data_IF_504242269541
#
_entry.id   IF_504242269541
#
_cell.length_a   1.000
_cell.length_b   1.000
_cell.length_c   1.000
_cell.angle_alpha   90.00
_cell.angle_beta   90.00
_cell.angle_gamma   90.00
#
_symmetry.space_group_name_H-M   'P 1'
#
loop_
_entity.id
_entity.type
_entity.pdbx_description
1 polymer ?
#
# COMPACT_ATOMS: atom_id res chain seq x y z
N UNK A 1 7.74 -4.35 12.29
CA UNK A 1 8.48 -5.66 12.38
C UNK A 1 9.43 -4.91 11.67
N UNK A 2 9.56 -3.79 11.39
CA UNK A 2 11.01 -3.12 10.65
C UNK A 2 11.70 -3.50 9.35
N UNK A 3 10.72 -4.32 8.32
CA UNK A 3 11.32 -5.46 7.08
C UNK A 3 11.31 -4.59 6.18
N UNK A 4 13.02 -5.07 5.76
CA UNK A 4 13.41 -4.07 4.69
C UNK A 4 12.72 -3.16 3.49
N UNK A 5 11.25 -4.07 3.12
CA UNK A 5 10.59 -3.75 1.87
C UNK A 5 9.48 -2.78 2.47
N UNK A 6 9.19 -2.52 3.99
CA UNK A 6 7.97 -2.84 4.31
C UNK A 6 8.26 -0.38 4.24
N UNK A 7 6.55 -0.17 3.92
CA UNK A 7 6.56 1.17 4.33
C UNK A 7 6.53 1.39 5.25
N UNK A 8 7.03 2.88 5.63
CA UNK A 8 7.00 3.49 6.50
C UNK A 8 5.45 3.84 7.20
N UNK A 9 5.07 4.53 6.29
CA UNK A 9 3.46 4.94 6.05
C UNK A 9 2.75 4.01 5.73
N UNK A 10 2.12 3.02 5.37
CA UNK A 10 1.43 2.43 4.75
C UNK A 10 0.32 3.02 4.24
N UNK A 11 -0.32 3.54 5.21
CA UNK A 11 -1.78 4.38 4.60
C UNK A 11 -1.51 5.85 4.34
N UNK A 12 -1.55 6.62 3.31
CA UNK A 12 -2.01 8.06 3.27
C UNK A 12 -3.29 8.45 2.42
N UNK A 13 -3.81 8.99 3.41
CA UNK A 13 -4.86 10.01 3.11
C UNK A 13 -4.66 11.57 2.73
N UNK A 14 -5.36 11.76 1.02
CA UNK A 14 -5.17 12.71 0.87
C UNK A 14 -6.62 13.74 0.66
N UNK A 15 -6.70 15.12 1.73
CA UNK A 15 -7.67 15.74 2.06
C UNK A 15 -7.92 16.95 0.55
N UNK A 16 -7.07 16.74 -0.44
CA UNK A 16 -7.22 16.89 -1.95
C UNK A 16 -8.41 16.36 -2.37
N UNK A 17 -9.33 16.78 -2.77
CA UNK A 17 -10.53 16.31 -3.42
C UNK A 17 -10.31 15.90 -5.11
N UNK A 18 -9.36 16.22 -5.78
CA UNK A 18 -8.71 15.40 -6.95
C UNK A 18 -7.48 14.06 -6.78
N UNK A 19 -7.13 13.68 -5.67
CA UNK A 19 -6.67 12.86 -5.53
C UNK A 19 -7.12 11.52 -5.01
N UNK A 20 -6.68 10.33 -4.90
CA UNK A 20 -5.56 9.81 -5.50
C UNK A 20 -5.15 9.84 -7.18
N UNK A 21 -4.71 10.27 -7.88
CA UNK A 21 -4.52 10.25 -9.51
C UNK A 21 -3.01 8.83 -9.71
N UNK A 22 -3.51 7.98 -10.83
CA UNK A 22 -2.60 6.78 -10.75
C UNK A 22 -1.14 7.55 -11.65
N UNK A 23 -1.06 8.04 -12.24
CA UNK A 23 0.36 8.70 -12.42
C UNK A 23 1.33 9.30 -11.26
N UNK A 24 0.86 10.29 -10.49
CA UNK A 24 1.43 10.98 -9.52
C UNK A 24 1.44 10.24 -8.45
N UNK A 25 0.38 9.52 -7.72
CA UNK A 25 0.39 8.88 -6.40
C UNK A 25 0.88 7.27 -6.34
N UNK A 26 0.76 6.66 -7.22
CA UNK A 26 1.23 5.19 -7.76
C UNK A 26 2.45 4.80 -6.60
N UNK A 27 3.61 5.83 -6.77
CA UNK A 27 4.79 5.59 -6.32
C UNK A 27 5.33 5.98 -4.98
N UNK A 28 4.13 6.28 -3.97
CA UNK A 28 3.71 6.43 -3.00
C UNK A 28 5.03 5.49 -2.10
N UNK A 29 5.41 5.49 -1.04
CA UNK A 29 6.32 4.61 -0.35
C UNK A 29 7.07 3.66 -1.28
N UNK A 30 7.57 4.21 -2.19
CA UNK A 30 8.12 3.31 -3.04
C UNK A 30 7.27 2.44 -3.74
N UNK A 31 6.37 2.37 -4.02
CA UNK A 31 5.09 1.98 -4.27
C UNK A 31 4.34 0.69 -3.68
N UNK A 32 4.67 0.71 -2.69
CA UNK A 32 4.69 -0.22 -1.10
C UNK A 32 3.64 0.38 -0.25
N UNK A 33 3.09 1.52 -0.58
CA UNK A 33 2.35 2.38 0.35
C UNK A 33 0.94 2.13 -0.56
N UNK A 34 -0.38 2.57 0.07
CA UNK A 34 -1.30 2.66 -0.16
C UNK A 34 -1.99 4.11 0.01
N UNK A 35 -2.36 4.90 -1.01
CA UNK A 35 -2.92 5.96 -1.23
C UNK A 35 -4.64 5.81 -1.26
N UNK A 36 -5.19 6.96 -0.16
CA UNK A 36 -6.86 7.33 -0.11
C UNK A 36 -6.49 8.66 -0.32
N UNK A 37 -8.40 8.82 -0.92
CA UNK A 37 -9.09 10.16 -1.02
C UNK A 37 -10.35 10.16 -0.89
N UNK A 38 -10.92 10.97 -1.28
CA UNK A 38 -12.69 11.35 -1.61
C UNK A 38 -13.25 10.39 -0.76
N UNK A 39 -13.14 10.25 0.85
CA UNK A 39 -13.68 9.61 1.80
C UNK A 39 -15.44 10.43 2.30
N UNK A 40 -16.47 9.88 1.64
CA UNK A 40 -17.44 10.42 2.29
C UNK A 40 -18.67 9.63 2.11
N UNK A 41 -19.90 10.24 2.84
CA UNK A 41 -20.81 8.71 2.62
C UNK A 41 -21.47 8.42 1.69
N UNK A 42 -22.00 6.77 1.41
CA UNK A 42 -22.62 6.75 0.38
C UNK A 42 -24.16 7.06 0.57
N UNK A 43 -24.90 6.33 -0.37
CA UNK A 43 -26.12 6.41 -0.14
C UNK A 43 -26.79 4.59 -0.42
N UNK A 44 -25.90 3.89 -0.47
CA UNK A 44 -26.04 2.18 -0.61
C UNK A 44 -25.25 1.80 1.04
N UNK A 45 -24.45 2.36 0.69
CA UNK A 45 -23.46 1.52 2.00
C UNK A 45 -23.55 2.53 2.93
N UNK A 46 -21.88 2.16 3.66
CA UNK A 46 -22.11 3.33 5.14
C UNK A 46 -20.96 4.30 4.23
N UNK A 47 -19.90 4.04 3.18
CA UNK A 47 -18.70 5.16 3.01
C UNK A 47 -18.47 4.86 1.92
N UNK A 48 -18.29 5.96 0.78
CA UNK A 48 -17.05 5.23 -0.40
C UNK A 48 -15.94 6.21 -0.32
N UNK A 49 -15.13 5.47 -1.17
CA UNK A 49 -13.62 6.80 -1.25
C UNK A 49 -12.85 5.70 -2.35
N UNK A 50 -11.80 6.34 -2.71
CA UNK A 50 -10.70 6.08 -3.59
C UNK A 50 -9.49 5.80 -3.04
N UNK A 51 -9.50 4.17 -3.68
CA UNK A 51 -7.92 3.61 -2.92
C UNK A 51 -6.89 3.55 -4.21
N UNK A 52 -5.94 3.80 -4.17
CA UNK A 52 -4.87 3.48 -5.07
C UNK A 52 -3.23 2.81 -4.67
N UNK A 53 -2.93 1.63 -5.27
CA UNK A 53 -1.45 1.14 -5.57
C UNK A 53 -0.77 0.44 -6.08
N UNK A 54 0.27 0.64 -6.27
CA UNK A 54 1.13 -0.20 -7.44
C UNK A 54 0.87 -1.76 -7.80
N UNK A 55 -0.07 -1.89 -9.01
CA UNK A 55 -0.02 -2.68 -9.30
C UNK A 55 1.19 -4.25 -9.29
N UNK A 56 2.15 -3.73 -9.80
CA UNK A 56 3.36 -4.49 -9.79
C UNK A 56 4.20 -4.47 -8.55
N UNK A 57 3.84 -3.89 -8.30
CA UNK A 57 5.24 -3.32 -7.23
C UNK A 57 4.65 -4.19 -5.91
N UNK A 58 3.58 -3.48 -5.03
CA UNK A 58 2.71 -3.80 -3.59
C UNK A 58 1.71 -4.80 -4.20
N UNK A 59 0.96 -5.11 -5.41
CA UNK A 59 0.16 -5.66 -6.02
C UNK A 59 0.87 -7.51 -6.04
N UNK A 60 2.21 -7.33 -6.37
CA UNK A 60 2.61 -8.32 -7.00
C UNK A 60 4.46 -8.94 -6.41
N UNK A 61 4.78 -8.36 -7.43
CA UNK A 61 6.65 -8.46 -6.62
C UNK A 61 7.25 -7.99 -5.32
N UNK A 62 6.64 -6.87 -5.24
CA UNK A 62 7.25 -6.53 -3.86
C UNK A 62 6.56 -6.67 -2.83
N UNK A 63 4.84 -7.49 -2.53
CA UNK A 63 4.05 -7.78 -1.63
C UNK A 63 4.75 -9.41 -1.59
N UNK A 64 5.19 -9.79 -2.80
CA UNK A 64 5.87 -11.18 -2.81
C UNK A 64 7.26 -11.28 -2.07
N UNK A 65 7.99 -10.38 -1.79
CA UNK A 65 9.21 -10.05 -1.17
C UNK A 65 9.26 -9.93 0.74
N UNK A 66 8.18 -8.93 0.40
CA UNK A 66 8.01 -8.23 1.52
C UNK A 66 7.33 -9.54 2.84
N UNK A 67 6.73 -10.49 2.32
CA UNK A 67 6.03 -11.39 2.73
C UNK A 67 7.26 -12.52 2.92
N UNK A 68 8.19 -12.71 2.07
CA UNK A 68 9.40 -13.75 2.24
C UNK A 68 10.52 -12.88 3.06
N UNK A 69 10.84 -11.98 3.13
CA UNK A 69 11.23 -11.27 4.26
C UNK A 69 10.48 -11.58 6.11
N UNK A 70 9.32 -11.27 5.79
CA UNK A 70 8.39 -11.70 6.98
C UNK A 70 8.61 -13.12 7.51
N UNK A 71 8.85 -14.18 6.86
CA UNK A 71 8.82 -15.24 6.66
C UNK A 71 10.35 -15.67 7.10
N UNK A 72 11.65 -15.40 6.71
CA UNK A 72 12.99 -15.64 7.33
C UNK A 72 13.02 -14.95 8.54
N UNK A 73 12.25 -13.81 8.90
CA UNK A 73 12.18 -12.85 10.50
C UNK A 73 11.62 -14.06 11.10
N UNK A 74 10.46 -14.64 11.14
CA UNK A 74 10.27 -15.88 12.13
C UNK A 74 11.00 -17.22 11.67
N UNK A 75 11.94 -17.26 11.12
CA UNK A 75 12.53 -18.60 10.90
C UNK A 75 11.99 -20.09 9.99
N UNK A 76 11.03 -19.60 9.39
CA UNK A 76 9.88 -20.69 8.40
C UNK A 76 10.75 -20.23 7.03
N UNK A 77 11.42 -19.45 6.76
CA UNK A 77 12.66 -19.85 5.30
C UNK A 77 14.03 -19.60 6.01
N UNK A 78 15.08 -20.28 5.73
CA UNK A 78 16.71 -19.65 5.88
C UNK A 78 16.68 -18.49 4.97
N UNK A 79 17.66 -17.30 5.43
CA UNK A 79 18.10 -16.67 4.98
C UNK A 79 19.85 -17.78 4.29
N UNK A 80 19.49 -16.76 3.16
CA UNK A 80 20.95 -17.34 2.20
C UNK A 80 21.62 -16.22 2.13
#
# INVERSE_FOLDING_TARGET
MDLPSSPKKFLYYFDDPSRPQTRLDRDYEHGMGITLGRLREDAVLDYKFVCLSHNTVRGAAGGGVLSAEYLCKLGYIEAR
#
